data_IF_938921340856
#
_entry.id   IF_938921340856
#
_cell.length_a   1.000
_cell.length_b   1.000
_cell.length_c   1.000
_cell.angle_alpha   90.00
_cell.angle_beta   90.00
_cell.angle_gamma   90.00
#
_symmetry.space_group_name_H-M   'P 1'
#
loop_
_entity.id
_entity.type
_entity.pdbx_description
1 polymer ?
#
# COMPACT_ATOMS: atom_id res chain seq x y z
N UNK A 1 -31.64 -1.74 0.15
CA UNK A 1 -31.48 -1.01 1.40
C UNK A 1 -29.92 -1.28 1.67
N UNK A 2 -29.25 0.26 2.04
CA UNK A 2 -27.55 0.22 2.05
C UNK A 2 -27.46 0.09 3.34
N UNK A 3 -25.84 -0.11 3.41
CA UNK A 3 -25.55 -0.83 5.29
C UNK A 3 -25.55 0.36 5.84
N UNK A 4 -25.93 0.42 7.33
CA UNK A 4 -26.04 1.32 8.28
C UNK A 4 -25.03 1.80 8.84
N UNK A 5 -24.89 3.30 9.29
CA UNK A 5 -23.70 3.88 9.55
C UNK A 5 -22.74 3.13 10.45
N UNK A 6 -23.21 2.54 11.07
CA UNK A 6 -22.29 1.63 12.18
C UNK A 6 -21.67 0.48 11.24
N UNK A 7 -21.94 -0.18 10.01
CA UNK A 7 -21.47 -1.02 9.28
C UNK A 7 -20.39 -0.35 8.39
N UNK A 8 -20.92 1.06 7.93
CA UNK A 8 -20.07 1.82 7.32
C UNK A 8 -18.72 1.61 7.54
N UNK A 9 -18.62 2.29 9.23
CA UNK A 9 -17.71 2.97 9.60
C UNK A 9 -16.63 1.29 10.24
N UNK A 10 -17.24 0.02 10.65
CA UNK A 10 -16.40 -0.96 10.92
C UNK A 10 -15.62 -1.18 9.63
N UNK A 11 -16.68 -1.21 7.92
CA UNK A 11 -15.73 -1.52 7.07
C UNK A 11 -14.49 -0.91 6.80
N UNK A 12 -14.72 0.45 6.67
CA UNK A 12 -13.70 1.41 7.01
C UNK A 12 -12.53 1.03 7.67
N UNK A 13 -12.76 0.92 9.33
CA UNK A 13 -11.88 0.66 9.93
C UNK A 13 -10.76 -0.76 9.71
N UNK A 14 -11.30 -1.92 8.74
CA UNK A 14 -11.07 -3.33 8.41
C UNK A 14 -9.95 -2.89 7.72
N UNK A 15 -10.66 -1.90 6.81
CA UNK A 15 -9.76 -1.31 5.27
C UNK A 15 -8.33 -0.86 6.30
N UNK A 16 -8.86 -0.20 6.96
CA UNK A 16 -7.01 0.83 7.64
C UNK A 16 -6.18 0.22 7.75
N UNK A 17 -6.71 -0.48 8.76
CA UNK A 17 -6.26 -2.23 9.56
C UNK A 17 -5.79 -2.72 8.07
N UNK A 18 -6.02 -3.61 7.17
CA UNK A 18 -5.57 -3.98 6.04
C UNK A 18 -4.53 -3.80 5.71
N UNK A 19 -4.74 -2.01 5.22
CA UNK A 19 -3.75 -0.89 4.33
C UNK A 19 -1.95 -0.95 5.38
N UNK A 20 -2.53 -0.92 6.49
CA UNK A 20 -1.24 -1.16 7.38
C UNK A 20 -0.52 -2.29 7.98
N UNK A 21 -1.10 -3.48 7.33
CA UNK A 21 -0.46 -4.72 7.45
C UNK A 21 0.55 -4.60 6.26
N UNK A 22 -0.53 -4.52 4.84
CA UNK A 22 -0.13 -4.22 4.07
C UNK A 22 1.31 -3.60 3.55
N UNK A 23 1.18 -2.43 3.94
CA UNK A 23 2.46 -1.36 4.19
C UNK A 23 3.96 -1.67 4.85
N UNK A 24 2.96 -2.79 5.80
CA UNK A 24 4.19 -3.47 6.90
C UNK A 24 4.72 -4.49 6.34
N UNK A 25 4.18 -5.29 5.71
CA UNK A 25 4.63 -6.62 4.68
C UNK A 25 5.64 -6.10 3.42
N UNK A 26 4.80 -4.81 3.10
CA UNK A 26 5.92 -3.98 1.93
C UNK A 26 7.09 -3.67 2.71
N UNK A 27 7.02 -2.75 3.44
CA UNK A 27 8.47 -2.44 4.14
C UNK A 27 9.36 -3.20 4.68
N UNK A 28 8.95 -4.85 5.16
CA UNK A 28 9.96 -5.70 5.91
C UNK A 28 10.55 -6.59 4.97
N UNK A 29 9.54 -6.68 3.32
CA UNK A 29 10.15 -7.43 2.15
C UNK A 29 11.02 -6.62 1.55
N UNK A 30 10.59 -4.99 1.42
CA UNK A 30 11.62 -3.91 0.88
C UNK A 30 13.07 -4.20 1.88
N UNK A 31 13.09 -3.65 2.95
CA UNK A 31 14.35 -3.68 3.49
C UNK A 31 15.02 -5.05 3.81
N UNK A 32 14.27 -6.37 3.63
CA UNK A 32 15.41 -7.77 4.68
C UNK A 32 14.93 -9.13 3.18
N UNK A 33 14.32 -8.31 2.23
CA UNK A 33 13.58 -9.80 1.62
C UNK A 33 12.43 -10.45 2.00
N UNK A 34 11.68 -11.13 1.11
CA UNK A 34 10.85 -12.20 1.50
C UNK A 34 10.80 -13.12 3.11
N UNK A 35 12.00 -13.48 2.92
CA UNK A 35 12.39 -14.56 4.18
C UNK A 35 12.07 -13.86 5.01
N UNK A 36 12.41 -12.65 5.01
CA UNK A 36 12.62 -12.14 6.34
C UNK A 36 10.92 -11.68 7.32
N UNK A 37 10.28 -11.86 6.51
CA UNK A 37 8.38 -11.86 5.95
C UNK A 37 7.91 -12.51 7.44
N UNK A 38 7.07 -12.45 8.43
CA UNK A 38 6.64 -13.08 8.90
C UNK A 38 5.74 -12.84 9.80
N UNK A 39 4.58 -13.30 10.56
CA UNK A 39 3.53 -12.91 10.97
C UNK A 39 3.63 -11.53 12.35
N UNK A 40 4.45 -12.42 13.39
CA UNK A 40 5.03 -11.87 14.00
C UNK A 40 5.73 -10.13 13.46
N UNK A 41 6.62 -10.42 12.83
CA UNK A 41 7.55 -8.78 12.19
C UNK A 41 6.30 -7.99 11.66
N UNK A 42 5.02 -8.68 10.97
CA UNK A 42 4.40 -7.72 9.96
C UNK A 42 3.29 -7.35 11.22
N UNK A 43 2.87 -8.11 12.72
CA UNK A 43 1.54 -7.38 13.36
C UNK A 43 3.08 -6.24 13.98
N UNK A 44 3.97 -6.46 14.49
CA UNK A 44 4.69 -5.76 15.35
C UNK A 44 4.76 -4.53 14.29
N UNK A 45 5.52 -4.65 13.20
CA UNK A 45 5.61 -3.11 12.20
C UNK A 45 4.52 -2.35 12.14
N UNK A 46 2.99 -3.31 11.45
CA UNK A 46 1.84 -2.43 11.33
C UNK A 46 0.69 -2.35 12.96
N UNK A 47 1.60 -2.49 13.62
CA UNK A 47 0.71 -2.46 15.48
C UNK A 47 -0.52 -3.13 15.08
N UNK A 48 -0.97 -3.88 14.95
CA UNK A 48 -1.63 -4.77 15.20
C UNK A 48 -2.15 -5.83 16.30
N UNK A 49 -2.96 -6.39 16.32
CA UNK A 49 -2.78 -7.69 17.28
C UNK A 49 -2.72 -9.49 16.10
N UNK A 50 -1.96 -10.37 16.58
CA UNK A 50 -2.39 -10.94 15.54
C UNK A 50 -3.51 -11.95 15.37
N UNK A 51 -4.94 -11.97 16.10
CA UNK A 51 -6.42 -12.09 16.03
C UNK A 51 -7.14 -10.80 14.71
N UNK A 52 -6.28 -9.75 14.49
CA UNK A 52 -6.68 -8.60 13.39
C UNK A 52 -5.97 -9.30 11.91
N UNK A 53 -5.06 -9.66 12.49
CA UNK A 53 -4.06 -10.38 11.08
C UNK A 53 -4.64 -11.50 10.72
N UNK A 54 -5.10 -12.40 11.51
CA UNK A 54 -5.60 -14.20 11.19
C UNK A 54 -7.19 -13.59 10.76
N UNK A 55 -7.76 -12.15 10.91
CA UNK A 55 -9.35 -11.81 10.36
C UNK A 55 -9.35 -10.89 9.08
N UNK A 56 -7.83 -10.75 8.83
CA UNK A 56 -7.40 -10.42 7.23
C UNK A 56 -6.87 -11.28 6.49
N UNK A 57 -6.04 -12.31 6.85
CA UNK A 57 -5.33 -12.73 5.87
C UNK A 57 -5.19 -13.82 6.80
N UNK A 58 -5.15 -15.48 5.66
CA UNK A 58 -5.27 -16.62 6.37
C UNK A 58 -3.88 -17.03 6.74
N UNK A 59 -2.71 -16.59 5.65
CA UNK A 59 -1.59 -16.99 5.96
C UNK A 59 -0.55 -15.30 5.72
N UNK A 60 0.88 -15.86 5.94
CA UNK A 60 1.81 -14.86 5.58
C UNK A 60 1.73 -14.69 3.92
N UNK A 61 1.87 -15.83 3.23
CA UNK A 61 1.53 -16.11 1.82
C UNK A 61 0.89 -15.48 1.26
N UNK A 62 -0.41 -15.22 1.91
CA UNK A 62 -1.91 -15.01 1.58
C UNK A 62 -1.47 -13.26 1.55
N UNK A 63 -1.05 -12.76 3.16
CA UNK A 63 -0.94 -11.60 2.70
C UNK A 63 0.06 -10.95 1.93
N UNK A 64 0.84 -11.62 1.52
CA UNK A 64 2.40 -10.97 0.38
C UNK A 64 1.46 -11.44 -1.22
N UNK A 65 0.77 -12.04 -1.35
CA UNK A 65 -0.51 -12.29 -2.74
C UNK A 65 -1.19 -11.41 -2.63
N UNK A 66 -1.81 -10.39 -1.51
CA UNK A 66 -2.80 -9.54 -1.72
C UNK A 66 -1.89 -8.23 -1.43
N UNK A 67 -0.40 -8.06 -1.72
CA UNK A 67 0.72 -7.06 -1.58
C UNK A 67 0.60 -6.74 -3.21
N UNK A 68 0.77 -8.03 -3.99
CA UNK A 68 1.29 -8.06 -5.36
C UNK A 68 -0.01 -7.82 -6.45
N UNK A 69 -1.36 -8.35 -5.74
CA UNK A 69 -2.55 -7.85 -6.32
C UNK A 69 -2.60 -6.31 -6.31
N UNK A 70 -2.57 -5.52 -5.37
CA UNK A 70 -2.82 -4.79 -5.24
C UNK A 70 -1.99 -3.76 -6.50
N UNK A 71 -0.42 -3.79 -6.10
CA UNK A 71 0.34 -3.48 -7.20
C UNK A 71 -0.04 -3.44 -8.54
N UNK A 72 -0.82 -4.35 -8.75
CA UNK A 72 -1.31 -5.08 -10.33
C UNK A 72 -1.98 -4.35 -10.38
N UNK A 73 -3.52 -4.27 -9.86
CA UNK A 73 -4.48 -3.47 -10.18
C UNK A 73 -4.41 -2.21 -10.41
N UNK A 74 -3.30 -1.38 -9.90
CA UNK A 74 -2.79 -0.23 -9.77
C UNK A 74 -1.83 0.11 -10.98
N UNK A 75 -1.10 -0.98 -11.44
CA UNK A 75 -0.73 -0.89 -12.85
C UNK A 75 -1.35 -1.10 -14.19
N UNK A 76 -2.03 -2.28 -13.95
CA UNK A 76 -3.43 -2.29 -14.73
C UNK A 76 -4.26 -0.83 -14.67
N UNK A 77 -5.08 -0.09 -13.65
CA UNK A 77 -5.47 1.05 -13.67
C UNK A 77 -4.55 1.86 -14.66
N UNK A 78 -3.21 2.53 -14.20
CA UNK A 78 -2.60 3.05 -15.08
C UNK A 78 -2.70 2.48 -16.46
N UNK A 79 -2.27 1.78 -16.88
CA UNK A 79 -1.92 1.62 -18.28
C UNK A 79 -3.79 1.37 -18.81
N UNK A 80 -4.97 1.16 -18.11
CA UNK A 80 -5.79 1.20 -19.17
C UNK A 80 -6.59 2.72 -19.22
N UNK A 81 -6.21 3.68 -18.38
CA UNK A 81 -6.15 5.47 -18.05
C UNK A 81 -5.66 5.65 -19.30
N UNK A 82 -4.41 5.45 -19.24
CA UNK A 82 -3.77 6.03 -20.94
C UNK A 82 -4.18 5.75 -21.87
N UNK A 83 -4.40 4.32 -22.15
CA UNK A 83 -5.25 3.91 -23.20
C UNK A 83 -6.77 4.76 -23.76
N UNK A 84 -7.40 4.96 -22.39
CA UNK A 84 -8.63 5.22 -22.44
C UNK A 84 -8.73 7.28 -23.04
N UNK A 85 -7.39 7.70 -22.74
CA UNK A 85 -6.97 9.30 -22.64
C UNK A 85 -6.66 9.34 -24.41
N UNK A 86 -5.94 8.28 -24.93
CA UNK A 86 -4.97 8.97 -25.90
C UNK A 86 -5.56 8.29 -27.13
N UNK A 87 -5.63 9.06 -28.35
CA UNK A 87 -6.08 8.90 -29.57
C UNK A 87 -5.30 7.34 -30.66
N UNK A 88 -3.81 7.16 -30.07
CA UNK A 88 -3.16 6.50 -30.71
C UNK A 88 -2.89 5.34 -30.30
N UNK A 89 -2.16 3.88 -30.62
CA UNK A 89 -2.23 3.34 -29.67
C UNK A 89 -0.35 3.19 -29.02
N UNK A 90 0.59 4.09 -29.93
CA UNK A 90 1.64 4.40 -29.34
C UNK A 90 1.72 5.64 -28.54
N UNK A 91 0.59 6.69 -28.32
CA UNK A 91 0.54 7.56 -27.52
C UNK A 91 0.09 6.80 -26.27
N UNK A 92 -0.82 6.26 -26.01
CA UNK A 92 -1.50 4.82 -25.20
C UNK A 92 -0.15 4.35 -24.58
N UNK A 93 0.67 3.59 -25.23
CA UNK A 93 1.83 2.78 -24.78
C UNK A 93 2.65 4.07 -24.01
N UNK A 94 3.39 4.92 -24.48
CA UNK A 94 3.97 6.06 -23.95
C UNK A 94 3.46 6.27 -22.58
N UNK A 95 2.15 6.96 -22.43
CA UNK A 95 1.58 7.12 -21.27
C UNK A 95 1.37 6.28 -20.46
N UNK A 96 0.80 4.85 -21.02
CA UNK A 96 0.86 4.37 -19.72
C UNK A 96 2.57 4.03 -19.16
N UNK A 97 3.37 3.47 -20.01
CA UNK A 97 5.16 3.31 -19.85
C UNK A 97 5.19 4.35 -18.88
N UNK A 98 4.77 5.99 -19.00
CA UNK A 98 5.00 7.03 -18.08
C UNK A 98 4.79 6.80 -16.75
N UNK A 99 3.11 6.81 -16.87
CA UNK A 99 2.71 6.56 -15.60
C UNK A 99 3.48 5.48 -14.68
N UNK A 100 3.75 4.18 -15.49
CA UNK A 100 3.95 3.23 -14.29
C UNK A 100 5.55 3.10 -14.03
N UNK A 101 6.55 4.08 -14.67
CA UNK A 101 7.75 4.25 -14.45
C UNK A 101 7.64 5.58 -13.76
N UNK A 102 6.76 6.58 -13.56
CA UNK A 102 6.43 7.57 -12.57
C UNK A 102 5.97 6.61 -11.00
N UNK A 103 5.30 6.16 -11.53
CA UNK A 103 4.68 5.16 -10.33
C UNK A 103 5.86 4.44 -9.58
N UNK A 104 6.92 3.80 -10.04
CA UNK A 104 7.79 3.26 -9.70
C UNK A 104 8.71 4.23 -8.88
N UNK A 105 9.18 5.52 -9.13
CA UNK A 105 9.99 6.44 -8.81
C UNK A 105 8.97 6.99 -7.83
N UNK A 106 7.75 7.15 -7.27
CA UNK A 106 7.03 7.47 -6.19
C UNK A 106 7.11 6.22 -5.35
N UNK A 107 7.24 5.17 -5.81
CA UNK A 107 7.14 3.78 -4.43
C UNK A 107 8.33 3.00 -4.65
N UNK A 108 9.72 3.41 -4.59
CA UNK A 108 10.95 2.04 -4.95
C UNK A 108 10.53 1.07 -3.97
N UNK A 109 10.17 0.88 -3.27
CA UNK A 109 10.32 -0.07 -2.16
C UNK A 109 9.82 -0.88 -2.53
N UNK A 110 8.03 -0.41 -3.16
CA UNK A 110 7.05 -1.09 -4.00
C UNK A 110 7.23 -2.01 -5.20
N UNK A 111 7.75 -0.91 -5.83
CA UNK A 111 8.94 -1.46 -7.08
C UNK A 111 9.50 -2.73 -6.87
N UNK A 112 10.77 -2.81 -6.14
CA UNK A 112 11.90 -3.83 -5.85
C UNK A 112 11.40 -4.56 -5.27
N UNK A 113 9.98 -4.90 -4.21
CA UNK A 113 9.27 -6.03 -3.91
C UNK A 113 8.49 -6.71 -5.13
N UNK A 114 8.03 -5.69 -6.04
CA UNK A 114 7.37 -6.52 -7.46
C UNK A 114 8.58 -7.04 -8.28
N UNK A 115 8.98 -6.39 -8.31
CA UNK A 115 10.05 -6.69 -9.48
C UNK A 115 10.98 -7.46 -9.04
N UNK A 116 11.55 -7.89 -7.89
CA UNK A 116 12.32 -8.45 -7.53
C UNK A 116 12.15 -9.61 -6.13
N UNK A 117 11.86 -9.03 -5.72
CA UNK A 117 11.35 -10.14 -4.28
C UNK A 117 10.41 -10.88 -4.62
N UNK A 118 9.17 -10.68 -5.50
CA UNK A 118 8.27 -11.78 -6.02
C UNK A 118 9.09 -12.66 -6.71
N UNK A 119 10.14 -12.45 -7.56
CA UNK A 119 10.79 -13.68 -8.31
C UNK A 119 11.40 -14.99 -7.37
N UNK A 120 11.70 -14.22 -6.44
CA UNK A 120 12.85 -15.07 -5.11
C UNK A 120 12.31 -15.50 -4.10
N UNK A 121 10.51 -15.45 -4.08
CA UNK A 121 9.55 -15.49 -2.90
C UNK A 121 9.11 -17.12 -2.74
N UNK A 122 8.90 -17.64 -3.77
CA UNK A 122 8.33 -19.14 -4.16
C UNK A 122 7.57 -19.40 -5.43
N UNK A 123 7.13 -20.37 -5.84
CA UNK A 123 6.85 -20.78 -7.20
C UNK A 123 5.32 -20.12 -7.59
N UNK A 124 4.63 -20.12 -6.44
CA UNK A 124 3.09 -19.29 -6.19
C UNK A 124 3.15 -18.21 -6.43
N UNK A 125 4.36 -17.68 -6.56
CA UNK A 125 4.38 -15.77 -6.30
C UNK A 125 4.65 -15.55 -7.55
N UNK A 126 5.39 -16.48 -8.17
CA UNK A 126 5.97 -16.08 -9.64
C UNK A 126 4.66 -16.57 -11.05
N UNK A 127 3.92 -17.36 -10.42
CA UNK A 127 2.38 -17.82 -11.09
C UNK A 127 1.84 -16.59 -10.90
N UNK A 128 1.68 -15.83 -9.83
CA UNK A 128 0.97 -14.92 -9.38
C UNK A 128 1.49 -14.03 -10.70
N UNK A 129 2.36 -13.38 -10.08
CA UNK A 129 3.16 -12.61 -11.26
C UNK A 129 3.13 -12.54 -12.53
N UNK A 130 3.13 -13.89 -13.41
CA UNK A 130 2.74 -14.12 -14.51
C UNK A 130 1.38 -13.57 -14.95
N UNK A 131 0.51 -14.33 -14.12
CA UNK A 131 -1.13 -14.00 -14.55
C UNK A 131 -1.00 -12.14 -14.39
N UNK A 132 -0.15 -11.52 -13.84
CA UNK A 132 -0.37 -9.96 -13.90
C UNK A 132 0.17 -9.57 -15.15
N UNK A 133 1.81 -10.41 -15.18
CA UNK A 133 2.62 -9.96 -16.91
C UNK A 133 1.18 -9.57 -18.14
N UNK A 134 0.60 -11.62 -17.71
CA UNK A 134 -0.53 -11.73 -19.33
C UNK A 134 -1.54 -10.78 -18.86
N UNK A 135 -1.98 -10.18 -18.10
CA UNK A 135 -3.02 -9.04 -17.99
C UNK A 135 -2.45 -7.79 -18.97
N UNK A 136 -1.39 -7.32 -18.55
CA UNK A 136 -0.95 -6.10 -19.04
C UNK A 136 -0.64 -6.40 -20.60
N UNK A 137 0.08 -7.32 -21.17
CA UNK A 137 0.17 -7.92 -22.38
C UNK A 137 -1.17 -7.69 -23.30
N UNK A 138 -1.75 -8.29 -22.68
CA UNK A 138 -3.69 -8.32 -23.27
C UNK A 138 -3.94 -7.30 -23.58
N UNK A 139 -3.96 -6.13 -21.99
CA UNK A 139 -3.91 -4.65 -22.53
C UNK A 139 -3.08 -4.16 -23.36
N UNK A 140 -1.75 -4.29 -23.51
CA UNK A 140 -1.23 -4.03 -25.04
C UNK A 140 -1.61 -4.11 -25.82
N UNK A 141 -1.84 -5.60 -26.37
CA UNK A 141 -2.14 -6.21 -27.83
C UNK A 141 -3.86 -5.65 -28.15
N UNK A 142 -4.39 -5.62 -26.94
CA UNK A 142 -6.21 -5.42 -27.89
C UNK A 142 -6.54 -3.86 -28.10
N UNK A 143 -6.03 -3.05 -27.96
CA UNK A 143 -5.33 -1.62 -28.01
C UNK A 143 -4.56 -1.15 -29.46
N UNK A 144 -4.00 -2.47 -29.67
CA UNK A 144 -2.90 -2.10 -31.15
C UNK A 144 -4.07 -2.93 -32.71
N UNK A 145 -4.12 -1.28 -33.04
CA UNK A 145 -4.87 -1.61 -34.57
C UNK A 145 -3.56 -2.64 -35.53
N UNK A 146 -3.61 -3.57 -36.20
CA UNK A 146 -3.02 -4.05 -37.40
C UNK A 146 -3.09 -3.15 -38.44
N UNK A 147 -1.44 -3.10 -39.28
CA UNK A 147 -1.80 -1.93 -40.39
C UNK A 147 -3.14 -2.42 -41.57
N UNK A 148 -3.78 -1.45 -41.85
CA UNK A 148 -4.74 -1.96 -42.65
C UNK A 148 -6.32 -2.79 -42.04
N UNK A 149 -5.58 -2.88 -40.28
CA UNK A 149 -7.32 -2.93 -40.06
C UNK A 149 -7.83 -4.08 -40.11
N UNK A 150 -6.43 -5.12 -40.70
CA UNK A 150 -6.67 -6.52 -40.73
C UNK A 150 -6.67 -7.17 -39.30
N UNK A 151 -7.56 -7.24 -38.28
CA UNK A 151 -7.44 -8.02 -37.40
C UNK A 151 -7.22 -9.53 -37.35
N UNK A 152 -6.98 -9.93 -38.04
CA UNK A 152 -6.53 -11.73 -38.14
C UNK A 152 -4.65 -11.07 -38.58
N UNK A 153 -4.53 -10.56 -38.20
CA UNK A 153 -2.91 -10.04 -38.54
C UNK A 153 -2.54 -9.30 -36.55
N UNK A 154 -3.16 -9.56 -35.64
CA UNK A 154 -3.21 -9.22 -34.32
C UNK A 154 -2.17 -10.52 -33.78
N UNK A 155 -1.08 -9.98 -32.76
CA UNK A 155 -0.90 -11.34 -32.30
C UNK A 155 -1.84 -11.36 -30.93
N UNK A 156 -1.74 -12.99 -30.86
CA UNK A 156 -2.03 -13.12 -29.30
C UNK A 156 -1.36 -12.94 -28.07
N UNK A 157 -1.64 -12.41 -27.36
CA UNK A 157 -1.49 -12.14 -25.74
C UNK A 157 -0.06 -12.74 -25.18
N UNK A 158 -0.37 -14.20 -25.79
CA UNK A 158 0.68 -15.39 -25.41
C UNK A 158 1.49 -16.13 -26.31
N UNK A 159 1.27 -15.15 -27.75
CA UNK A 159 2.46 -15.44 -28.19
C UNK A 159 3.73 -14.75 -28.59
N UNK A 160 4.89 -16.09 -28.79
CA UNK A 160 6.30 -15.58 -28.25
C UNK A 160 7.22 -14.74 -28.95
N UNK A 161 6.46 -13.58 -30.03
CA UNK A 161 6.72 -12.44 -29.87
C UNK A 161 6.08 -10.77 -28.99
N UNK A 162 5.04 -11.32 -28.42
CA UNK A 162 4.61 -10.61 -27.79
C UNK A 162 4.53 -10.53 -25.92
N UNK A 163 5.80 -12.54 -25.01
CA UNK A 163 6.11 -12.63 -24.19
C UNK A 163 7.52 -11.78 -24.62
N UNK A 164 8.02 -11.77 -25.51
CA UNK A 164 9.48 -11.74 -25.50
C UNK A 164 9.48 -10.02 -25.79
N UNK A 165 8.63 -9.14 -26.17
CA UNK A 165 8.90 -7.95 -25.92
C UNK A 165 8.27 -7.76 -24.32
N UNK A 166 7.30 -8.16 -23.63
CA UNK A 166 7.62 -7.83 -22.60
C UNK A 166 8.25 -8.89 -21.28
N UNK A 167 8.97 -9.69 -22.00
CA UNK A 167 9.88 -10.26 -21.05
C UNK A 167 11.38 -9.39 -20.99
N UNK A 168 11.50 -8.39 -22.23
CA UNK A 168 12.71 -6.95 -22.63
C UNK A 168 12.49 -5.89 -21.85
N UNK A 169 11.16 -5.89 -21.32
CA UNK A 169 10.76 -4.26 -21.10
C UNK A 169 10.81 -4.44 -19.72
N UNK A 170 10.24 -6.30 -18.42
CA UNK A 170 10.39 -6.10 -17.63
C UNK A 170 11.74 -6.63 -16.94
N UNK A 171 12.65 -6.60 -17.98
CA UNK A 171 14.53 -7.55 -18.03
C UNK A 171 15.56 -6.00 -18.03
N UNK A 172 14.61 -5.20 -18.43
CA UNK A 172 15.59 -3.06 -18.60
C UNK A 172 15.08 -3.24 -16.98
N UNK A 173 14.18 -3.05 -16.54
CA UNK A 173 13.37 -1.97 -15.34
C UNK A 173 14.11 -2.85 -14.01
N UNK A 174 14.13 -4.70 -14.23
CA UNK A 174 14.51 -5.19 -13.41
C UNK A 174 16.35 -5.10 -13.29
N UNK A 175 17.17 -4.57 -14.57
CA UNK A 175 18.30 -4.22 -14.64
C UNK A 175 18.81 -3.21 -13.96
N UNK A 176 18.08 -1.76 -14.36
CA UNK A 176 18.11 -0.55 -13.58
C UNK A 176 17.72 -0.97 -12.48
N UNK A 177 17.14 -1.29 -11.70
CA UNK A 177 16.68 -1.30 -10.16
C UNK A 177 18.12 -2.28 -9.49
N UNK A 178 18.74 -2.82 -10.34
CA UNK A 178 19.86 -3.60 -9.31
C UNK A 178 21.08 -2.66 -9.49
N UNK A 179 20.96 -1.44 -10.02
CA UNK A 179 22.09 -0.68 -10.39
C UNK A 179 21.98 0.27 -8.55
N UNK A 180 23.56 0.11 -8.17
CA UNK A 180 23.92 0.96 -7.06
C UNK A 180 23.28 2.36 -6.40
N UNK A 181 23.24 3.16 -8.02
CA UNK A 181 22.41 4.45 -7.56
C UNK A 181 21.87 5.02 -9.07
N UNK A 182 20.61 4.38 -9.04
CA UNK A 182 19.87 4.26 -10.11
C UNK A 182 19.08 5.33 -10.06
N UNK A 183 19.42 5.73 -11.68
CA UNK A 183 18.57 7.32 -11.99
C UNK A 183 17.26 6.87 -12.01
N UNK A 184 16.74 8.29 -11.71
CA UNK A 184 14.73 7.31 -11.90
C UNK A 184 14.49 7.02 -13.19
N UNK A 185 13.66 5.92 -13.02
CA UNK A 185 12.73 5.06 -13.55
C UNK A 185 12.43 5.57 -15.33
N UNK A 186 11.73 6.82 -14.84
CA UNK A 186 11.39 7.91 -15.94
C UNK A 186 12.79 7.78 -17.34
N UNK A 187 13.79 7.73 -16.85
CA UNK A 187 14.96 7.88 -17.96
C UNK A 187 14.85 6.40 -19.02
N UNK A 188 14.04 5.60 -18.20
CA UNK A 188 13.97 4.49 -19.44
C UNK A 188 12.89 4.57 -20.42
N UNK A 189 11.99 5.74 -20.49
CA UNK A 189 11.31 5.22 -21.39
C UNK A 189 11.14 5.97 -22.75
N UNK A 190 12.16 6.13 -22.81
CA UNK A 190 12.40 6.15 -24.58
C UNK A 190 13.14 5.00 -24.91
N UNK A 191 14.43 4.12 -24.79
CA UNK A 191 14.55 2.32 -24.89
C UNK A 191 13.57 2.21 -24.43
N UNK A 192 12.40 1.69 -23.41
CA UNK A 192 11.30 1.15 -23.30
C UNK A 192 10.63 1.14 -24.71
N UNK A 193 10.42 2.61 -24.95
CA UNK A 193 9.60 2.43 -26.68
C UNK A 193 10.07 2.36 -27.47
N UNK A 194 11.20 2.43 -27.82
CA UNK A 194 12.11 1.69 -28.87
C UNK A 194 11.87 0.09 -28.61
N UNK A 195 11.84 -0.51 -27.58
CA UNK A 195 11.70 -2.24 -27.56
C UNK A 195 10.25 -2.32 -27.99
N UNK A 196 9.37 -1.99 -27.76
CA UNK A 196 7.95 -2.25 -27.56
C UNK A 196 7.40 -1.99 -28.91
N UNK A 197 7.94 -0.62 -29.86
CA UNK A 197 7.64 -0.01 -30.79
C UNK A 197 8.39 -0.82 -32.05
N UNK A 198 9.03 -1.22 -31.94
CA UNK A 198 9.74 -2.11 -32.97
C UNK A 198 9.51 -2.90 -33.29
N UNK A 199 8.55 -4.11 -32.33
CA UNK A 199 8.36 -5.34 -32.56
C UNK A 199 7.21 -5.11 -33.71
N UNK A 200 6.33 -3.84 -33.73
CA UNK A 200 5.34 -3.56 -34.10
C UNK A 200 4.78 -2.37 -35.58
N UNK A 201 6.13 -1.96 -35.25
CA UNK A 201 6.01 -0.39 -36.21
C UNK A 201 7.84 -0.62 -36.81
N UNK A 202 7.67 0.12 -37.93
CA UNK A 202 8.92 0.00 -38.82
C UNK A 202 9.99 0.97 -38.39
N UNK A 203 11.45 0.60 -38.95
CA UNK A 203 12.33 1.96 -37.68
C UNK A 203 12.12 3.25 -37.85
N UNK A 204 11.53 4.04 -38.76
CA UNK A 204 11.57 5.38 -38.67
C UNK A 204 10.35 5.80 -37.70
N UNK A 205 9.29 4.62 -37.19
CA UNK A 205 8.38 5.08 -36.72
C UNK A 205 8.63 4.84 -35.11
N UNK A 206 9.49 3.35 -34.92
CA UNK A 206 10.46 3.42 -33.79
C UNK A 206 11.22 4.71 -33.02
N UNK A 207 12.37 5.10 -34.31
CA UNK A 207 13.12 6.00 -34.10
C UNK A 207 11.94 7.45 -33.65
N UNK A 208 10.76 8.12 -33.91
CA UNK A 208 10.20 8.93 -33.66
C UNK A 208 9.67 8.67 -32.50
N UNK A 209 9.08 7.52 -31.77
CA UNK A 209 8.55 7.46 -30.56
C UNK A 209 9.75 6.74 -30.06
N UNK A 210 10.91 6.95 -29.46
CA UNK A 210 12.10 7.23 -28.37
C UNK A 210 12.05 8.35 -28.62
N UNK A 211 12.55 9.39 -29.35
CA UNK A 211 12.75 10.70 -29.41
C UNK A 211 11.42 11.31 -28.64
N UNK A 212 10.27 11.32 -28.92
CA UNK A 212 8.75 11.59 -28.47
C UNK A 212 8.88 10.90 -26.48
N UNK A 213 9.20 10.28 -26.18
CA UNK A 213 9.44 9.36 -24.85
C UNK A 213 10.86 10.09 -24.29
N UNK A 214 11.94 10.43 -24.93
CA UNK A 214 13.66 11.29 -24.33
C UNK A 214 12.42 12.50 -23.94
N UNK A 215 11.70 12.94 -25.05
CA UNK A 215 11.21 14.67 -24.88
C UNK A 215 10.25 14.45 -23.44
N UNK A 216 9.37 13.73 -23.40
CA UNK A 216 8.45 13.62 -21.89
C UNK A 216 9.69 13.19 -21.11
N UNK A 217 10.25 12.14 -20.92
CA UNK A 217 10.78 12.69 -19.67
C UNK A 217 11.90 13.57 -19.10
N UNK A 218 12.63 14.80 -20.28
CA UNK A 218 12.68 15.68 -19.92
C UNK A 218 11.97 16.84 -19.45
N UNK A 219 10.61 16.69 -20.18
CA UNK A 219 9.48 17.31 -19.43
C UNK A 219 9.45 17.13 -17.56
N UNK A 220 8.69 15.69 -17.26
CA UNK A 220 8.63 15.21 -16.27
C UNK A 220 10.07 15.78 -15.10
N UNK A 221 10.95 15.60 -16.03
CA UNK A 221 12.04 15.87 -14.54
C UNK A 221 12.24 17.17 -14.49
N UNK A 222 11.77 18.03 -15.01
CA UNK A 222 12.06 19.22 -14.89
C UNK A 222 10.83 20.23 -13.77
N UNK A 223 9.36 19.12 -13.56
CA UNK A 223 8.84 19.52 -12.86
C UNK A 223 8.95 18.35 -11.55
N UNK A 224 8.54 19.13 -9.98
CA UNK A 224 9.21 18.18 -9.39
C UNK A 224 8.25 17.10 -9.05
N UNK A 225 8.72 15.98 -8.90
CA UNK A 225 7.49 14.87 -9.39
C UNK A 225 7.11 15.03 -7.53
N UNK A 226 5.51 14.67 -8.01
CA UNK A 226 4.19 14.97 -6.66
C UNK A 226 4.87 13.84 -6.05
N UNK A 227 4.28 14.47 -4.40
CA UNK A 227 4.91 12.99 -3.64
C UNK A 227 4.96 11.64 -3.78
N UNK A 228 5.04 10.33 -3.72
CA UNK A 228 4.54 8.93 -3.26
C UNK A 228 3.40 9.13 -2.66
N UNK A 229 2.01 8.70 -3.49
CA UNK A 229 0.85 8.46 -3.39
C UNK A 229 0.62 6.89 -3.10
N UNK A 230 1.45 6.09 -1.98
CA UNK A 230 0.66 5.25 -1.77
C UNK A 230 -0.14 6.13 -0.85
N UNK A 231 -1.78 5.13 -0.83
CA UNK A 231 -2.46 5.78 0.94
C UNK A 231 -1.50 6.31 1.78
N UNK A 232 -0.87 6.78 1.88
CA UNK A 232 -0.93 7.50 3.00
C UNK A 232 -2.33 7.91 3.20
N UNK A 233 -2.33 7.59 4.16
CA UNK A 233 -4.04 7.92 5.26
C UNK A 233 -4.52 9.39 4.74
N UNK A 234 -5.51 9.47 3.46
CA UNK A 234 -5.86 10.90 3.27
C UNK A 234 -5.62 11.54 4.48
N UNK A 235 -4.94 12.58 4.81
CA UNK A 235 -4.31 13.79 5.30
C UNK A 235 -5.43 14.39 5.28
N UNK A 236 -6.55 14.12 6.00
CA UNK A 236 -7.38 14.51 7.15
C UNK A 236 -6.96 15.33 7.58
N UNK A 237 -6.70 16.63 7.74
CA UNK A 237 -6.37 17.59 8.77
C UNK A 237 -7.46 17.70 9.39
N UNK A 238 -7.04 16.24 10.06
CA UNK A 238 -8.41 16.26 11.31
C UNK A 238 -7.67 17.36 12.58
N UNK A 239 -8.58 18.03 13.43
CA UNK A 239 -7.64 18.59 14.21
C UNK A 239 -8.43 18.04 15.43
N UNK A 240 -7.42 17.61 16.14
CA UNK A 240 -6.97 16.73 17.16
C UNK A 240 -7.91 17.84 18.23
N UNK A 241 -9.13 17.39 19.08
CA UNK A 241 -9.78 18.49 19.76
C UNK A 241 -8.69 18.47 21.04
N UNK A 242 -8.75 20.01 21.64
CA UNK A 242 -8.18 20.74 22.82
C UNK A 242 -8.38 19.58 23.74
N UNK A 243 -8.93 19.28 24.15
CA UNK A 243 -9.61 18.34 25.28
C UNK A 243 -8.58 17.20 25.47
N UNK A 244 -7.84 16.87 23.73
CA UNK A 244 -6.50 15.82 23.88
C UNK A 244 -5.62 16.37 23.35
N UNK A 245 -5.01 17.45 23.17
CA UNK A 245 -4.15 18.21 23.20
C UNK A 245 -3.35 18.38 24.54
N UNK A 246 -4.71 18.22 25.71
CA UNK A 246 -4.14 18.80 27.45
C UNK A 246 -2.69 17.30 27.50
N UNK A 247 -1.31 17.74 28.04
CA UNK A 247 -0.91 16.45 28.31
C UNK A 247 -1.47 15.57 29.29
N UNK A 248 -2.23 16.15 30.26
CA UNK A 248 -3.16 15.18 31.30
C UNK A 248 -3.94 14.47 30.77
N UNK A 249 -4.61 14.56 29.43
CA UNK A 249 -4.95 13.68 28.59
C UNK A 249 -4.45 12.22 27.84
N UNK A 250 -3.56 12.03 28.38
CA UNK A 250 -2.57 10.87 28.16
C UNK A 250 -3.52 9.27 27.91
N UNK A 251 -4.13 9.19 29.05
CA UNK A 251 -5.27 8.16 28.89
C UNK A 251 -6.04 8.06 28.27
N UNK A 252 -7.02 8.90 28.16
CA UNK A 252 -7.90 9.64 26.69
C UNK A 252 -6.91 9.23 25.28
N UNK A 253 -6.15 9.27 25.03
CA UNK A 253 -5.26 9.08 23.78
C UNK A 253 -5.16 7.98 23.74
N UNK A 254 -4.45 7.36 24.90
CA UNK A 254 -4.56 5.72 24.65
C UNK A 254 -5.63 4.77 24.56
N UNK A 255 -6.47 5.67 24.67
CA UNK A 255 -8.20 4.27 24.93
C UNK A 255 -8.12 4.25 22.91
N UNK A 256 -7.83 5.73 22.15
CA UNK A 256 -8.16 6.04 21.07
C UNK A 256 -7.74 4.52 20.54
N UNK A 257 -6.34 4.84 20.78
CA UNK A 257 -5.14 4.18 20.26
C UNK A 257 -5.14 2.68 20.14
N UNK A 258 -5.93 2.52 21.32
CA UNK A 258 -6.27 1.01 21.87
C UNK A 258 -7.07 0.41 20.74
N UNK A 259 -8.06 1.53 20.95
CA UNK A 259 -9.87 0.48 19.73
C UNK A 259 -9.49 0.92 18.73
N UNK A 260 -8.69 1.59 18.41
CA UNK A 260 -7.82 1.72 16.79
C UNK A 260 -6.88 0.38 16.56
N UNK A 261 -6.79 -0.34 17.18
CA UNK A 261 -5.98 -1.66 17.17
C UNK A 261 -6.88 -3.22 17.29
N UNK A 262 -7.70 -2.57 18.45
CA UNK A 262 -8.53 -4.10 18.61
C UNK A 262 -10.43 -3.40 19.28
N UNK A 263 -10.77 -3.05 17.92
CA UNK A 263 -12.41 -2.36 17.59
C UNK A 263 -13.12 -3.43 18.65
N UNK A 264 -14.00 -3.26 19.21
CA UNK A 264 -15.02 -4.08 19.67
C UNK A 264 -14.52 -4.28 21.14
N UNK A 265 -13.66 -3.82 21.52
CA UNK A 265 -12.66 -4.09 22.94
C UNK A 265 -13.88 -3.98 24.54
N UNK A 266 -13.58 -4.47 25.29
CA UNK A 266 -14.43 -4.38 26.25
C UNK A 266 -13.66 -3.35 27.88
N UNK A 267 -14.84 -2.43 28.20
CA UNK A 267 -14.33 -2.31 29.34
C UNK A 267 -13.16 -2.51 29.77
N UNK A 268 -13.04 -4.37 30.22
CA UNK A 268 -11.89 -4.52 30.99
C UNK A 268 -10.53 -4.69 30.21
N UNK A 269 -11.37 -4.73 28.66
CA UNK A 269 -9.91 -4.99 27.86
C UNK A 269 -9.26 -3.78 27.67
N UNK A 270 -9.93 -3.02 27.51
CA UNK A 270 -9.25 -1.37 27.20
C UNK A 270 -8.99 -1.15 28.39
N UNK A 271 -9.62 -1.12 29.53
CA UNK A 271 -8.98 -0.71 30.69
C UNK A 271 -7.54 -1.47 31.13
N UNK A 272 -7.39 -2.66 30.73
CA UNK A 272 -5.66 -3.66 30.95
C UNK A 272 -5.10 -3.13 30.31
N UNK A 273 -5.33 -2.93 28.64
CA UNK A 273 -4.21 -2.28 27.47
C UNK A 273 -3.99 -1.10 27.63
N UNK A 274 -4.50 -0.05 28.42
CA UNK A 274 -4.37 1.57 29.05
C UNK A 274 -3.89 1.78 30.38
N UNK A 275 -3.48 0.34 31.25
CA UNK A 275 -3.13 0.66 32.17
C UNK A 275 -4.16 1.36 33.62
N UNK A 276 -5.84 1.04 33.25
CA UNK A 276 -6.47 1.34 34.26
C UNK A 276 -7.35 0.11 34.50
N UNK A 277 -7.10 0.23 35.88
CA UNK A 277 -7.36 -1.48 36.93
C UNK A 277 -9.13 -0.78 37.09
N UNK A 278 -9.82 0.43 37.42
CA UNK A 278 -10.56 0.33 37.83
C UNK A 278 -11.87 0.76 37.28
N UNK A 279 -12.50 -0.18 37.12
CA UNK A 279 -14.13 -0.01 35.96
C UNK A 279 -14.60 1.18 36.21
N UNK A 280 -14.51 1.86 37.08
CA UNK A 280 -15.47 2.88 37.37
C UNK A 280 -14.99 4.09 36.78
N UNK A 281 -13.43 4.34 36.80
CA UNK A 281 -12.52 5.18 36.00
C UNK A 281 -12.34 4.90 34.49
N UNK A 282 -12.33 3.47 34.08
CA UNK A 282 -12.45 3.67 32.71
C UNK A 282 -13.75 3.84 31.97
N UNK A 283 -14.69 3.40 32.91
CA UNK A 283 -16.45 3.62 32.19
C UNK A 283 -16.64 4.59 31.63
N UNK A 284 -16.31 5.80 32.95
CA UNK A 284 -16.45 7.14 33.37
C UNK A 284 -15.37 7.68 31.38
N UNK A 285 -14.55 7.39 31.39
CA UNK A 285 -13.50 7.93 30.58
C UNK A 285 -14.23 7.64 28.96
N UNK A 286 -14.67 6.03 28.95
CA UNK A 286 -15.08 5.50 27.53
C UNK A 286 -16.36 6.54 27.19
N UNK A 287 -17.32 6.75 28.32
CA UNK A 287 -18.65 7.23 28.24
C UNK A 287 -18.09 9.22 27.96
N UNK A 288 -17.06 9.45 28.27
CA UNK A 288 -16.73 11.03 27.89
C UNK A 288 -16.06 11.04 26.87
N UNK A 289 -15.86 9.98 25.80
CA UNK A 289 -15.18 10.12 24.40
C UNK A 289 -16.10 9.66 23.67
N UNK A 290 -16.63 8.72 23.92
CA UNK A 290 -18.33 9.04 23.69
C UNK A 290 -19.05 10.14 23.16
N UNK A 291 -18.91 10.69 24.31
CA UNK A 291 -19.99 12.33 24.46
C UNK A 291 -19.44 12.97 23.51
N UNK A 292 -17.97 13.06 23.18
CA UNK A 292 -17.35 13.63 22.14
C UNK A 292 -17.47 13.41 21.00
N UNK A 293 -17.99 11.91 20.63
CA UNK A 293 -18.37 11.57 19.37
C UNK A 293 -17.17 10.83 19.06
N UNK A 294 -16.19 10.51 19.51
CA UNK A 294 -15.04 9.91 18.92
C UNK A 294 -15.57 8.28 19.59
N UNK A 295 -16.36 7.65 19.92
CA UNK A 295 -16.48 6.22 20.25
C UNK A 295 -17.73 5.99 20.04
N UNK A 296 -18.14 4.70 19.81
CA UNK A 296 -19.86 4.04 19.68
C UNK A 296 -19.65 2.81 20.32
N UNK A 297 -20.92 2.95 21.50
CA UNK A 297 -21.02 2.06 22.16
C UNK A 297 -21.69 0.57 21.51
N UNK A 298 -21.54 -0.44 21.22
CA UNK A 298 -22.39 -1.17 21.30
C UNK A 298 -22.57 -2.10 22.39
N UNK A 299 -24.13 -2.25 23.00
CA UNK A 299 -24.50 -2.66 23.83
C UNK A 299 -24.51 -4.48 23.82
N UNK A 300 -24.04 -5.03 24.89
CA UNK A 300 -24.24 -6.43 24.84
C UNK A 300 -25.40 -6.61 25.07
N UNK A 301 -25.59 -8.00 24.71
CA UNK A 301 -27.05 -8.68 25.21
C UNK A 301 -26.73 -9.24 26.62
N UNK A 302 -28.11 -9.49 27.42
CA UNK A 302 -28.16 -10.08 28.49
C UNK A 302 -27.14 -11.42 28.66
N UNK A 303 -26.00 -10.75 30.05
CA UNK A 303 -24.56 -11.32 29.88
C UNK A 303 -23.68 -11.29 29.32
N UNK A 304 -23.33 -10.51 28.18
CA UNK A 304 -22.43 -9.78 27.31
C UNK A 304 -21.92 -8.38 28.04
N UNK A 305 -20.36 -7.90 27.52
CA UNK A 305 -20.10 -7.04 28.52
C UNK A 305 -20.32 -5.99 27.09
N UNK A 306 -20.70 -4.76 27.02
CA UNK A 306 -20.69 -3.73 26.20
C UNK A 306 -19.20 -3.66 25.68
N UNK A 307 -19.73 -3.47 24.18
CA UNK A 307 -18.17 -3.37 23.26
C UNK A 307 -17.92 -1.95 22.68
N UNK A 308 -16.74 -1.82 23.08
CA UNK A 308 -16.22 -0.23 22.25
C UNK A 308 -15.81 -0.47 20.95
N UNK A 309 -16.00 0.90 19.85
CA UNK A 309 -15.42 0.82 18.88
C UNK A 309 -15.28 2.08 18.26
N UNK A 310 -14.46 2.87 17.86
CA UNK A 310 -14.16 4.21 17.60
C UNK A 310 -15.14 4.87 16.50
N UNK A 311 -15.74 5.77 16.57
CA UNK A 311 -16.37 6.38 15.58
C UNK A 311 -15.59 6.65 14.26
N UNK A 312 -15.76 7.08 13.33
CA UNK A 312 -15.51 7.80 11.76
C UNK A 312 -14.68 8.83 12.17
N UNK A 313 -15.05 10.24 13.06
CA UNK A 313 -14.16 11.08 13.78
C UNK A 313 -13.26 10.58 14.55
N UNK A 314 -13.53 9.16 15.86
CA UNK A 314 -12.68 9.18 16.46
C UNK A 314 -11.80 8.25 15.86
N UNK A 315 -11.85 7.98 14.80
CA UNK A 315 -10.42 6.88 13.69
C UNK A 315 -9.66 8.05 13.25
N UNK A 316 -10.31 9.48 12.89
CA UNK A 316 -9.53 10.42 12.19
C UNK A 316 -8.30 10.99 13.43
N UNK A 317 -9.09 11.12 14.42
CA UNK A 317 -8.58 11.85 15.54
C UNK A 317 -7.22 10.97 16.41
N UNK A 318 -7.40 9.11 16.12
CA UNK A 318 -6.89 8.42 16.69
C UNK A 318 -5.23 8.64 15.63
N UNK A 319 -5.74 8.56 14.54
CA UNK A 319 -4.19 8.71 13.39
C UNK A 319 -3.82 9.70 13.22
N UNK A 320 -4.20 11.50 13.77
CA UNK A 320 -3.69 12.16 14.00
C UNK A 320 -3.12 12.53 15.44
N UNK A 321 -3.19 11.90 16.36
CA UNK A 321 -2.54 11.77 17.57
C UNK A 321 -1.24 10.82 17.23
N UNK A 322 -1.79 9.50 16.71
CA UNK A 322 -0.30 8.58 16.00
C UNK A 322 0.66 9.21 15.34
N UNK A 323 0.36 10.38 14.42
CA UNK A 323 1.10 11.11 13.54
C UNK A 323 1.54 12.11 14.53
N UNK A 324 1.48 12.67 15.16
CA UNK A 324 2.16 13.90 16.20
C UNK A 324 2.60 13.24 17.21
N UNK A 325 2.85 12.20 17.41
CA UNK A 325 3.46 10.90 18.18
C UNK A 325 5.03 10.87 17.60
N UNK A 326 4.76 10.68 16.51
CA UNK A 326 6.32 10.05 15.92
C UNK A 326 6.92 11.17 15.67
N UNK A 327 6.42 12.70 15.48
CA UNK A 327 7.41 13.62 15.15
C UNK A 327 8.38 14.20 17.01
N UNK A 328 7.35 13.54 18.00
CA UNK A 328 8.04 13.61 19.13
C UNK A 328 8.95 12.68 20.02
N UNK A 329 8.93 11.13 19.04
CA UNK A 329 9.85 10.43 19.26
C UNK A 329 11.06 10.08 18.66
N UNK A 330 11.41 10.76 17.83
CA UNK A 330 12.61 11.56 17.19
C UNK A 330 13.70 11.88 18.71
N UNK A 331 12.89 12.57 19.19
CA UNK A 331 13.93 13.64 20.18
C UNK A 331 14.24 12.90 21.55
N UNK A 332 13.39 11.52 21.95
CA UNK A 332 13.67 10.97 22.94
C UNK A 332 13.56 9.18 22.90
N UNK A 333 15.30 8.99 22.90
CA UNK A 333 15.46 7.21 22.91
C UNK A 333 14.82 6.81 24.31
N UNK A 334 13.78 5.94 24.20
CA UNK A 334 13.04 5.30 25.58
C UNK A 334 14.45 4.93 25.87
N UNK A 335 15.21 4.44 27.12
CA UNK A 335 16.12 3.73 27.89
C UNK A 335 15.07 2.09 28.22
N UNK A 336 15.31 0.95 27.27
CA UNK A 336 15.00 -0.52 27.89
C UNK A 336 16.19 -0.45 28.96
N UNK A 337 15.90 -0.23 30.04
CA UNK A 337 16.50 -0.46 31.10
C UNK A 337 16.25 -2.34 31.49
N UNK A 338 16.99 -2.97 30.73
CA UNK A 338 17.53 -4.34 30.70
C UNK A 338 18.27 -4.40 32.18
N UNK A 339 17.49 -4.91 33.09
CA UNK A 339 18.28 -5.08 34.94
C UNK A 339 18.74 -6.72 34.22
N UNK A 340 20.24 -6.34 33.88
CA UNK A 340 20.99 -7.73 34.18
C UNK A 340 21.28 -8.00 35.64
N UNK A 341 20.29 -8.80 35.83
CA UNK A 341 20.86 -9.14 37.46
C UNK A 341 22.43 -9.68 37.13
N UNK A 342 23.22 -9.15 38.02
CA UNK A 342 24.40 -10.07 38.56
C UNK A 342 24.53 -11.28 39.91
N UNK A 343 24.09 -12.10 39.17
CA UNK A 343 24.13 -13.34 40.43
C UNK A 343 23.97 -14.69 39.92
N UNK A 344 25.38 -15.62 39.94
CA UNK A 344 25.53 -16.44 39.66
C UNK A 344 26.97 -16.63 39.28
N UNK A 345 28.15 -16.84 40.03
CA UNK A 345 28.93 -17.75 40.27
C UNK A 345 30.69 -18.06 39.35
#
# INVERSE_FOLDING_TARGET
MGPGPAARTRGRAVEIQRARVLAAMVAIVGEHGYKAASVEAVVKRARVSRRTFYALFESIEDCFAAVLAEGLERSSAIMSEAFEREETWEDGVRGGLAGLLVYFDSEPVLARVWLIESLAAASWAFEQRERYVAVLRALVISNWEPPGGHESLRPSPDSPPVVGVMAAVLGVIHTHLLTKQPDPFIVLLGPLMGIVTAAYLGPDATAREVKRGEELTRSLLAEPYPPPHWPAHPAVSVEIPDVLRDPRARRARLCLLYLLRDPGASNREVGSGVGISSHTQISQLLARLCGLGLLLKVEGGPGRPNAWSLSERGIQVAHAIEASHIETLTDHVWPLDVETDPAHG
#
